data_IF_153432849989
#
_entry.id   IF_153432849989
#
_cell.length_a   1.000
_cell.length_b   1.000
_cell.length_c   1.000
_cell.angle_alpha   90.00
_cell.angle_beta   90.00
_cell.angle_gamma   90.00
#
_symmetry.space_group_name_H-M   'P 1'
#
loop_
_entity.id
_entity.type
_entity.pdbx_description
1 polymer ?
#
# COMPACT_ATOMS: atom_id res chain seq x y z
N UNK A 1 6.58 26.02 5.34
CA UNK A 1 5.84 27.44 5.44
C UNK A 1 7.26 28.30 4.69
N UNK A 2 7.03 28.54 2.99
CA UNK A 2 7.27 29.23 2.04
C UNK A 2 6.50 29.43 1.03
N UNK A 3 5.62 30.84 1.54
CA UNK A 3 6.44 32.12 0.86
C UNK A 3 6.68 32.22 -0.55
N UNK A 4 5.99 33.73 -1.07
CA UNK A 4 6.25 34.24 -2.53
C UNK A 4 5.07 32.89 -3.21
N UNK A 5 4.22 33.70 -4.39
CA UNK A 5 4.06 35.71 -4.63
C UNK A 5 2.79 36.01 -5.44
N UNK A 6 2.49 37.37 -5.40
CA UNK A 6 2.42 38.21 -6.55
C UNK A 6 2.66 37.94 -7.71
N UNK A 7 2.13 37.87 -8.58
CA UNK A 7 2.20 38.34 -10.08
C UNK A 7 3.26 38.31 -10.58
N UNK A 8 3.88 37.19 -11.25
CA UNK A 8 4.29 37.50 -12.76
C UNK A 8 4.26 36.19 -13.84
N UNK A 9 3.34 36.13 -15.05
CA UNK A 9 3.38 35.27 -16.20
C UNK A 9 3.95 34.11 -16.05
N UNK A 10 2.61 33.20 -16.78
CA UNK A 10 3.04 31.74 -17.26
C UNK A 10 4.27 31.39 -16.70
N UNK A 11 4.22 30.86 -15.39
CA UNK A 11 5.00 29.62 -15.23
C UNK A 11 4.17 27.67 -14.82
N UNK A 12 3.73 27.48 -15.85
CA UNK A 12 2.91 25.76 -15.55
C UNK A 12 3.69 25.17 -13.90
N UNK A 13 3.24 25.71 -13.71
CA UNK A 13 3.15 24.65 -12.19
C UNK A 13 2.75 23.29 -12.23
N UNK A 14 3.62 22.20 -13.01
CA UNK A 14 3.64 20.58 -12.35
C UNK A 14 3.71 20.68 -10.91
N UNK A 15 2.48 20.74 -10.59
CA UNK A 15 2.09 19.78 -9.39
C UNK A 15 2.72 18.72 -9.49
N UNK A 16 3.82 18.32 -9.29
CA UNK A 16 4.26 16.94 -8.70
C UNK A 16 3.79 16.41 -7.57
N UNK A 17 2.67 16.22 -7.59
CA UNK A 17 1.09 15.58 -6.47
C UNK A 17 2.45 14.08 -6.18
N UNK A 18 2.40 14.58 -4.65
CA UNK A 18 3.06 13.16 -4.41
C UNK A 18 2.42 11.85 -4.30
N UNK A 19 2.15 11.08 -5.52
CA UNK A 19 1.42 9.96 -5.52
C UNK A 19 1.74 8.73 -4.60
N UNK A 20 2.32 8.55 -3.65
CA UNK A 20 2.59 8.07 -3.51
C UNK A 20 1.32 8.30 -1.50
N UNK A 21 0.94 10.03 -1.47
CA UNK A 21 -0.43 10.24 -0.28
C UNK A 21 -1.53 9.92 -0.60
N UNK A 22 -1.70 10.37 -1.96
CA UNK A 22 -3.03 9.45 -2.96
C UNK A 22 -3.24 8.41 -2.65
N UNK A 23 -2.20 7.02 -2.67
CA UNK A 23 -2.47 5.49 -2.65
C UNK A 23 -2.69 5.08 -1.25
N UNK A 24 -2.29 5.65 0.14
CA UNK A 24 -2.63 5.09 1.13
C UNK A 24 -4.01 5.89 1.86
N UNK A 25 -4.54 6.74 0.96
CA UNK A 25 -5.73 7.18 1.19
C UNK A 25 -6.62 6.57 1.02
N UNK A 26 -6.66 5.52 0.17
CA UNK A 26 -7.52 4.35 -0.62
C UNK A 26 -7.12 2.87 0.30
N UNK A 27 -6.40 3.11 1.33
CA UNK A 27 -6.24 1.82 2.09
C UNK A 27 -7.20 2.05 3.47
N UNK A 28 -8.03 1.28 3.99
CA UNK A 28 -8.86 0.72 4.54
C UNK A 28 -8.17 1.01 6.07
N UNK A 29 -8.42 2.10 7.15
CA UNK A 29 -7.80 2.38 8.20
C UNK A 29 -7.88 0.92 9.08
N UNK A 30 -8.53 0.43 8.87
CA UNK A 30 -8.41 -0.97 10.08
C UNK A 30 -7.46 -1.59 9.46
N UNK A 31 -7.24 -1.63 8.35
CA UNK A 31 -6.10 -2.30 7.50
C UNK A 31 -4.54 -1.95 7.85
N UNK A 32 -4.61 -1.34 8.75
CA UNK A 32 -3.10 -0.52 8.90
C UNK A 32 -2.10 -1.61 10.02
N UNK A 33 -2.37 -1.37 11.17
CA UNK A 33 -2.10 -2.25 11.94
C UNK A 33 -2.27 -3.78 11.42
N UNK A 34 -3.07 -4.34 11.07
CA UNK A 34 -2.55 -5.58 10.27
C UNK A 34 -1.55 -5.88 9.70
N UNK A 35 -1.83 -4.91 8.83
CA UNK A 35 -0.41 -4.99 7.76
C UNK A 35 0.79 -4.21 8.38
N UNK A 36 0.67 -3.80 9.49
CA UNK A 36 2.57 -3.73 10.29
C UNK A 36 2.75 -5.10 10.77
N UNK A 37 1.33 -5.53 11.80
CA UNK A 37 2.08 -6.74 12.23
C UNK A 37 2.57 -8.34 10.97
N UNK A 38 1.91 -8.13 9.75
CA UNK A 38 1.76 -9.02 8.70
C UNK A 38 3.33 -8.66 8.65
N UNK A 39 3.98 -7.29 8.43
CA UNK A 39 5.12 -6.61 7.98
C UNK A 39 5.95 -7.09 8.86
N UNK A 40 6.00 -7.19 9.72
CA UNK A 40 6.88 -7.62 11.01
C UNK A 40 6.96 -9.01 10.89
N UNK A 41 6.18 -10.19 10.32
CA UNK A 41 6.45 -11.17 10.25
C UNK A 41 7.54 -11.72 9.12
N UNK A 42 7.68 -10.53 8.16
CA UNK A 42 8.46 -10.89 6.87
C UNK A 42 10.18 -10.84 7.15
N UNK A 43 10.46 -10.57 8.24
CA UNK A 43 12.28 -10.14 8.69
C UNK A 43 12.60 -9.07 7.83
N UNK A 44 11.62 -8.61 6.74
CA UNK A 44 12.49 -7.25 6.40
C UNK A 44 12.84 -6.37 7.04
N UNK A 45 13.30 -4.85 6.71
CA UNK A 45 13.13 -3.15 7.01
C UNK A 45 12.07 -2.94 6.93
N UNK A 46 11.37 -2.38 7.54
CA UNK A 46 9.72 -1.44 7.41
C UNK A 46 10.15 -0.96 6.00
N UNK A 47 10.67 -0.66 5.57
CA UNK A 47 10.28 -0.08 4.29
C UNK A 47 11.04 -0.32 2.86
N UNK A 48 11.80 -1.71 3.14
CA UNK A 48 12.23 -2.57 2.25
C UNK A 48 11.04 -3.60 1.70
N UNK A 49 10.39 -2.27 0.81
CA UNK A 49 9.02 -3.31 -0.22
C UNK A 49 9.31 -3.99 -1.05
N UNK A 50 11.17 -4.16 -1.57
CA UNK A 50 11.14 -5.39 -2.48
C UNK A 50 11.58 -6.52 -1.38
N UNK A 51 11.95 -6.17 -0.20
CA UNK A 51 12.29 -7.72 0.53
C UNK A 51 10.62 -8.06 0.92
N UNK A 52 9.72 -7.22 1.53
CA UNK A 52 8.67 -7.46 2.16
C UNK A 52 8.05 -7.83 0.91
N UNK A 53 7.74 -7.45 -1.00
CA UNK A 53 6.97 -8.37 -1.60
C UNK A 53 7.75 -9.80 -2.34
N UNK A 54 9.03 -10.05 -1.79
CA UNK A 54 9.81 -11.22 -2.16
C UNK A 54 9.12 -12.27 -1.12
N UNK A 55 8.43 -11.91 -0.04
CA UNK A 55 8.06 -13.17 1.01
C UNK A 55 6.90 -13.73 0.73
N UNK A 56 6.66 -14.81 0.11
CA UNK A 56 5.52 -15.34 -0.49
C UNK A 56 4.52 -15.47 0.83
N UNK A 57 4.60 -15.40 1.82
CA UNK A 57 3.98 -15.44 3.14
C UNK A 57 2.96 -13.92 3.10
N UNK A 58 3.69 -12.71 2.77
CA UNK A 58 3.14 -11.56 3.04
C UNK A 58 1.60 -11.32 3.00
N UNK A 59 0.80 -11.94 1.57
CA UNK A 59 -0.21 -12.06 0.70
C UNK A 59 -1.24 -12.45 1.88
N UNK A 60 -1.07 -14.18 2.51
CA UNK A 60 -1.78 -14.93 2.78
C UNK A 60 -1.48 -14.50 4.57
N UNK A 61 -0.77 -13.87 5.01
CA UNK A 61 -0.53 -13.53 6.35
C UNK A 61 -1.33 -12.00 6.61
N UNK A 62 -1.10 -11.19 5.44
CA UNK A 62 -2.02 -10.00 5.61
C UNK A 62 -3.59 -9.54 5.12
N UNK A 63 -3.98 -11.08 4.53
CA UNK A 63 -5.42 -11.09 4.70
C UNK A 63 -5.87 -12.05 5.80
N UNK A 64 -4.87 -13.18 6.56
CA UNK A 64 -5.40 -13.41 8.05
C UNK A 64 -5.17 -12.73 8.82
N UNK A 65 -4.44 -11.02 8.62
CA UNK A 65 -4.59 -10.53 10.38
C UNK A 65 -5.84 -9.88 9.57
N UNK A 66 -5.96 -8.80 8.32
CA UNK A 66 -6.79 -7.72 8.11
C UNK A 66 -8.44 -8.42 8.38
N UNK A 67 -8.31 -9.71 7.75
CA UNK A 67 -9.98 -10.54 8.17
C UNK A 67 -10.75 -10.44 9.77
N UNK A 68 -9.25 -10.63 10.43
CA UNK A 68 -9.71 -10.19 12.12
C UNK A 68 -10.71 -8.88 12.89
N UNK A 69 -10.31 -7.84 11.62
CA UNK A 69 -10.47 -6.42 12.31
C UNK A 69 -11.36 -5.76 11.04
N UNK A 70 -11.20 -6.19 9.79
CA UNK A 70 -12.05 -5.40 8.53
C UNK A 70 -12.97 -6.34 8.16
N UNK A 71 -13.93 -5.63 7.24
CA UNK A 71 -14.58 -6.80 6.51
C UNK A 71 -14.18 -6.84 5.23
N UNK A 72 -14.41 -8.00 4.64
CA UNK A 72 -14.53 -8.88 3.51
C UNK A 72 -14.08 -7.98 2.28
N UNK A 73 -14.33 -6.81 1.63
CA UNK A 73 -14.20 -5.60 0.72
C UNK A 73 -13.10 -5.01 0.83
N UNK A 74 -13.02 -4.67 2.27
CA UNK A 74 -11.60 -3.84 3.27
C UNK A 74 -10.47 -4.80 2.84
N UNK A 75 -11.01 -5.91 3.24
CA UNK A 75 -9.64 -6.70 2.56
C UNK A 75 -9.02 -7.11 1.17
N UNK A 76 -9.94 -7.14 0.63
CA UNK A 76 -9.91 -7.00 -0.75
C UNK A 76 -9.12 -5.93 -1.40
N UNK A 77 -9.60 -4.91 -0.97
CA UNK A 77 -8.58 -3.44 -1.27
C UNK A 77 -7.59 -3.49 -0.49
N UNK A 78 -7.38 -3.83 0.35
CA UNK A 78 -6.22 -3.68 0.78
C UNK A 78 -4.94 -4.64 0.51
N UNK A 79 -5.54 -5.88 -0.36
CA UNK A 79 -4.64 -7.21 -0.98
C UNK A 79 -4.60 -6.15 -1.99
N UNK A 80 -5.46 -5.64 -2.85
CA UNK A 80 -5.36 -5.31 -4.11
C UNK A 80 -3.80 -4.25 -4.21
N UNK A 81 -3.97 -3.37 -3.27
CA UNK A 81 -3.28 -2.19 -3.18
C UNK A 81 -1.70 -2.69 -2.98
N UNK A 82 -1.76 -3.62 -2.10
CA UNK A 82 -0.76 -4.15 -1.59
C UNK A 82 0.28 -4.74 -2.72
N UNK A 83 -0.51 -5.77 -3.79
CA UNK A 83 -0.24 -6.18 -5.42
C UNK A 83 0.02 -4.84 -6.18
N UNK A 84 -0.50 -4.10 -6.55
CA UNK A 84 0.02 -2.75 -7.14
C UNK A 84 0.93 -2.36 -6.24
N UNK A 85 1.44 -1.80 -6.05
CA UNK A 85 2.34 -2.00 -4.76
C UNK A 85 3.94 -2.59 -4.92
N UNK A 86 3.51 -3.51 -4.61
CA UNK A 86 4.50 -4.71 -5.21
C UNK A 86 5.08 -4.82 -6.56
N UNK A 87 3.95 -4.55 -7.44
CA UNK A 87 4.15 -4.67 -9.13
C UNK A 87 4.75 -3.82 -9.48
N UNK A 88 4.54 -2.18 -8.59
CA UNK A 88 5.14 -1.07 -8.86
C UNK A 88 6.82 -0.92 -8.57
N UNK A 89 7.35 -2.03 -7.58
CA UNK A 89 7.98 -2.32 -7.16
C UNK A 89 9.02 -2.81 -7.99
N UNK A 90 8.78 -3.31 -8.83
CA UNK A 90 8.88 -4.53 -9.97
C UNK A 90 9.25 -6.27 -9.45
N UNK A 91 8.44 -6.33 -8.32
CA UNK A 91 8.27 -7.61 -7.66
C UNK A 91 6.76 -8.48 -8.22
N UNK A 92 6.58 -8.83 -8.82
CA UNK A 92 4.87 -9.41 -9.30
C UNK A 92 4.48 -10.43 -8.46
N UNK A 93 4.00 -10.46 -8.19
CA UNK A 93 3.13 -10.74 -6.84
C UNK A 93 1.77 -10.85 -7.52
N UNK A 94 1.22 -12.43 -7.51
CA UNK A 94 -0.17 -12.72 -7.86
C UNK A 94 -0.72 -12.74 -6.56
N UNK A 95 -2.16 -12.28 -6.53
CA UNK A 95 -3.58 -13.01 -5.63
C UNK A 95 -3.16 -14.31 -5.91
N UNK A 96 -3.58 -14.81 -4.31
CA UNK A 96 -4.32 -15.97 -4.40
C UNK A 96 -5.71 -15.90 -4.64
N UNK A 97 -6.07 -16.14 -5.47
CA UNK A 97 -7.59 -16.27 -6.27
C UNK A 97 -7.97 -17.14 -5.49
N UNK A 98 -8.40 -17.02 -4.34
CA UNK A 98 -9.70 -18.14 -3.43
C UNK A 98 -10.59 -17.21 -2.37
N UNK A 99 -11.35 -15.98 -3.49
CA UNK A 99 -12.71 -15.17 -3.40
C UNK A 99 -13.28 -16.90 -3.22
N UNK A 100 -13.49 -17.92 -2.20
CA UNK A 100 -14.19 -18.97 -2.03
C UNK A 100 -14.93 -18.96 -0.73
N UNK A 101 -15.19 -18.06 0.05
CA UNK A 101 -17.01 -18.38 0.98
C UNK A 101 -17.78 -17.48 0.48
#
# INVERSE_FOLDING_TARGET
>A
MQFQNGLFNILLLSLSTSVFAQDLSQVPSCALGPAITAFSKTGCEAMDIKCICSKSQLIPELQAEISKVCSVEEVTKAAKFAIDTCKNSGVGIKLPTNATV
#
